data_IF_655122578880
#
_entry.id   IF_655122578880
#
_cell.length_a   1.000
_cell.length_b   1.000
_cell.length_c   1.000
_cell.angle_alpha   90.00
_cell.angle_beta   90.00
_cell.angle_gamma   90.00
#
_symmetry.space_group_name_H-M   'P 1'
#
loop_
_entity.id
_entity.type
_entity.pdbx_description
1 polymer ?
#
# COMPACT_ATOMS: atom_id res chain seq x y z
N UNK A 1 10.18 -5.93 10.74
CA UNK A 1 10.36 -4.38 11.40
C UNK A 1 11.91 -4.06 10.47
N UNK A 2 11.79 -2.68 10.88
CA UNK A 2 12.70 -1.98 10.36
C UNK A 2 13.63 -2.11 8.54
N UNK A 3 12.81 -2.89 7.82
CA UNK A 3 13.28 -3.07 6.93
C UNK A 3 13.21 -1.69 5.77
N UNK A 4 14.21 -1.53 5.19
CA UNK A 4 14.59 -0.24 4.41
C UNK A 4 14.02 -1.08 3.05
N UNK A 5 14.02 0.08 2.09
CA UNK A 5 13.35 -0.33 1.02
C UNK A 5 13.58 0.95 0.33
N UNK A 6 13.93 1.28 -1.52
CA UNK A 6 13.80 1.87 -1.96
C UNK A 6 13.38 1.17 -3.18
N UNK A 7 12.65 2.32 -3.99
CA UNK A 7 12.02 1.87 -5.30
C UNK A 7 12.34 1.94 -6.47
N UNK A 8 12.51 0.52 -6.76
CA UNK A 8 13.15 -0.39 -8.02
C UNK A 8 12.22 -0.64 -9.02
N UNK A 9 12.58 -0.54 -10.31
CA UNK A 9 11.94 -1.07 -11.57
C UNK A 9 10.44 -0.92 -11.75
N UNK A 10 10.29 0.70 -11.58
CA UNK A 10 8.97 1.29 -11.73
C UNK A 10 8.43 0.88 -12.91
N UNK A 11 7.07 0.49 -12.55
CA UNK A 11 6.27 0.39 -14.55
C UNK A 11 6.37 2.27 -14.75
N UNK A 12 6.80 2.65 -15.60
CA UNK A 12 6.41 4.23 -16.20
C UNK A 12 5.75 3.44 -16.99
N UNK A 13 4.47 4.96 -17.00
CA UNK A 13 3.37 5.30 -17.80
C UNK A 13 3.54 6.64 -18.12
N UNK A 14 4.24 6.64 -19.48
CA UNK A 14 4.20 8.12 -19.88
C UNK A 14 5.75 8.64 -20.05
N UNK A 15 5.77 9.58 -20.41
CA UNK A 15 7.30 10.54 -20.85
C UNK A 15 8.13 11.28 -19.62
N UNK A 16 6.71 11.65 -18.94
CA UNK A 16 6.84 12.44 -18.05
C UNK A 16 7.48 12.36 -16.45
N UNK A 17 7.33 10.86 -16.43
CA UNK A 17 7.90 10.22 -14.76
C UNK A 17 8.66 9.91 -14.73
N UNK A 18 9.39 10.27 -13.81
CA UNK A 18 10.90 10.39 -13.60
C UNK A 18 10.22 9.95 -11.69
N UNK A 19 10.22 8.97 -11.43
CA UNK A 19 10.22 8.87 -10.13
C UNK A 19 11.39 9.62 -8.99
N UNK A 20 10.85 10.19 -7.61
CA UNK A 20 11.97 10.94 -7.25
C UNK A 20 12.41 9.50 -6.55
N UNK A 21 13.59 9.65 -6.10
CA UNK A 21 14.50 8.70 -5.20
C UNK A 21 14.47 8.80 -3.74
N UNK A 22 12.99 7.88 -3.31
CA UNK A 22 13.06 8.06 -1.72
C UNK A 22 13.22 7.11 -1.35
N UNK A 23 14.04 6.96 0.04
CA UNK A 23 14.26 5.95 1.15
C UNK A 23 13.14 5.90 2.00
N UNK A 24 12.64 4.85 2.17
CA UNK A 24 11.42 4.48 2.72
C UNK A 24 11.66 3.13 3.86
N UNK A 25 11.18 3.03 5.16
CA UNK A 25 11.85 2.24 6.04
C UNK A 25 10.30 1.80 6.81
N UNK A 26 10.06 0.69 6.41
CA UNK A 26 8.79 0.15 7.41
C UNK A 26 9.11 -0.61 9.03
N UNK A 27 8.65 0.32 9.79
CA UNK A 27 8.81 0.32 11.53
C UNK A 27 8.14 -0.86 11.55
N UNK A 28 6.76 -0.98 11.73
CA UNK A 28 5.69 -1.65 12.11
C UNK A 28 4.70 -1.82 11.10
N UNK A 29 4.43 -3.26 11.07
CA UNK A 29 2.72 -3.53 10.11
C UNK A 29 2.11 -4.40 11.00
N UNK A 30 0.43 -4.09 11.27
CA UNK A 30 0.10 -4.77 12.35
C UNK A 30 -1.28 -5.06 11.47
N UNK A 31 -2.40 -6.09 11.79
CA UNK A 31 -3.64 -5.88 11.55
C UNK A 31 -4.68 -5.94 12.84
N UNK A 32 -5.97 -4.98 12.38
CA UNK A 32 -6.94 -5.22 13.53
C UNK A 32 -7.94 -6.01 13.03
N UNK A 33 -8.47 -6.73 13.95
CA UNK A 33 -9.67 -7.76 14.11
C UNK A 33 -10.84 -7.49 14.81
N UNK A 34 -11.52 -7.36 13.92
CA UNK A 34 -13.59 -7.40 14.36
C UNK A 34 -14.01 -8.75 14.55
N UNK A 35 -14.57 -9.62 15.41
CA UNK A 35 -15.44 -10.45 15.22
C UNK A 35 -14.61 -11.91 14.38
N UNK A 36 -13.47 -11.56 14.83
CA UNK A 36 -12.80 -12.75 14.03
C UNK A 36 -12.49 -12.48 12.40
N UNK A 37 -12.62 -11.67 11.88
CA UNK A 37 -12.27 -11.22 10.08
C UNK A 37 -11.22 -10.22 10.49
N UNK A 38 -10.58 -9.76 9.53
CA UNK A 38 -9.51 -8.53 9.03
C UNK A 38 -10.49 -7.52 8.98
N UNK A 39 -10.40 -6.85 9.93
CA UNK A 39 -10.76 -4.94 9.85
C UNK A 39 -10.15 -4.26 8.82
N UNK A 40 -8.68 -4.44 9.42
CA UNK A 40 -8.44 -3.05 8.90
C UNK A 40 -6.66 -3.35 9.09
N UNK A 41 -5.51 -3.00 7.94
CA UNK A 41 -3.95 -3.31 7.75
C UNK A 41 -3.57 -2.27 8.44
N UNK A 42 -2.67 -1.80 8.69
CA UNK A 42 -1.55 -0.52 9.05
C UNK A 42 -0.34 -1.04 8.98
N UNK A 43 0.19 0.15 8.39
CA UNK A 43 1.41 -0.11 8.07
C UNK A 43 2.46 1.12 8.50
N UNK A 44 3.07 1.35 9.79
CA UNK A 44 4.28 2.28 10.16
C UNK A 44 5.17 2.70 9.05
N UNK A 45 5.17 3.51 8.73
CA UNK A 45 6.73 4.29 7.49
C UNK A 45 7.24 5.20 7.84
N UNK A 46 8.75 5.30 7.40
CA UNK A 46 9.55 6.77 8.05
C UNK A 46 9.87 6.74 6.32
N UNK A 47 9.81 7.87 6.10
CA UNK A 47 11.00 8.41 5.12
C UNK A 47 12.02 9.12 5.24
N UNK A 48 13.07 8.52 4.57
CA UNK A 48 14.39 8.84 5.38
C UNK A 48 15.21 9.63 4.65
N UNK A 49 16.29 10.15 4.73
CA UNK A 49 16.92 11.41 4.41
C UNK A 49 18.41 10.04 3.22
N UNK A 50 18.83 10.67 2.78
CA UNK A 50 20.33 9.60 2.12
C UNK A 50 21.11 9.69 3.55
N UNK A 51 21.10 10.48 4.44
CA UNK A 51 21.79 10.06 5.68
C UNK A 51 21.36 8.91 6.45
N UNK A 52 20.29 8.86 6.05
CA UNK A 52 19.24 7.74 7.11
C UNK A 52 18.36 8.39 8.49
N UNK A 53 18.34 10.00 8.76
CA UNK A 53 17.51 10.65 9.33
C UNK A 53 16.42 10.33 8.65
N UNK A 54 15.13 10.44 9.85
CA UNK A 54 13.47 10.31 9.68
C UNK A 54 13.21 11.86 9.33
N UNK A 55 13.00 11.84 7.78
CA UNK A 55 12.11 13.31 7.64
C UNK A 55 10.56 12.80 7.72
N UNK A 56 10.23 11.92 7.79
CA UNK A 56 8.28 11.96 8.29
C UNK A 56 8.07 10.80 8.76
N UNK A 57 7.26 10.76 9.14
CA UNK A 57 6.59 9.07 9.70
C UNK A 57 5.16 9.25 9.82
N UNK A 58 4.63 8.43 9.59
CA UNK A 58 3.32 8.03 9.25
C UNK A 58 2.65 6.69 9.62
N UNK A 59 1.69 6.28 10.46
CA UNK A 59 1.00 4.98 10.26
C UNK A 59 0.14 5.36 8.71
N UNK A 60 -0.51 4.52 8.40
CA UNK A 60 -1.09 4.30 6.69
C UNK A 60 -1.95 3.16 6.68
N UNK A 61 -2.99 3.01 6.35
CA UNK A 61 -3.91 1.99 6.21
C UNK A 61 -4.60 2.11 4.65
N UNK A 62 -5.35 1.18 4.27
CA UNK A 62 -5.84 1.11 3.12
C UNK A 62 -6.44 2.42 2.77
N UNK A 63 -6.99 2.97 3.19
CA UNK A 63 -7.74 4.64 2.61
C UNK A 63 -7.06 5.51 3.47
N UNK A 64 -5.86 5.84 3.99
CA UNK A 64 -4.77 6.86 4.50
C UNK A 64 -3.79 6.52 4.29
N UNK A 65 -3.05 6.71 2.95
CA UNK A 65 -1.98 6.77 2.30
C UNK A 65 -1.07 7.79 3.16
N UNK A 66 0.28 7.58 3.18
CA UNK A 66 1.22 8.47 3.40
C UNK A 66 1.62 9.64 2.27
N UNK A 67 1.82 10.99 1.77
CA UNK A 67 2.16 11.58 0.94
C UNK A 67 3.00 11.92 0.92
N UNK A 68 4.24 12.14 0.36
CA UNK A 68 5.37 12.57 0.30
C UNK A 68 6.23 13.45 -0.89
N UNK A 69 6.29 14.44 -1.12
CA UNK A 69 6.87 15.11 -2.36
C UNK A 69 6.42 14.63 -3.78
N UNK A 70 4.88 14.59 -3.81
CA UNK A 70 4.16 13.93 -5.20
C UNK A 70 3.77 12.62 -4.99
N UNK A 71 4.39 12.03 -3.94
CA UNK A 71 4.32 10.09 -4.04
C UNK A 71 3.60 9.55 -3.08
N UNK A 72 2.85 8.97 -3.20
CA UNK A 72 1.57 8.62 -2.65
C UNK A 72 2.11 6.53 -2.40
N UNK A 73 1.96 6.57 -1.09
CA UNK A 73 2.33 5.44 -0.25
C UNK A 73 0.83 4.42 -0.04
N UNK A 74 0.14 3.58 -0.68
CA UNK A 74 -1.22 3.09 0.24
C UNK A 74 -0.64 1.67 0.56
N UNK A 75 -1.16 1.48 1.42
CA UNK A 75 -1.32 -0.16 2.13
C UNK A 75 -2.37 -1.19 0.95
N UNK A 76 -2.03 -1.81 0.57
CA UNK A 76 -2.21 -2.70 -0.68
C UNK A 76 -2.45 -3.71 -0.36
N UNK A 77 -1.68 -4.81 -0.07
CA UNK A 77 -1.56 -6.30 0.39
C UNK A 77 -1.27 -6.39 1.59
N UNK A 78 -0.81 -7.79 1.74
CA UNK A 78 -0.02 -8.36 3.28
C UNK A 78 0.31 -9.59 2.80
N UNK A 79 1.68 -10.03 3.30
CA UNK A 79 1.70 -11.65 3.07
C UNK A 79 2.47 -11.92 4.62
N UNK A 80 2.79 -13.53 4.88
CA UNK A 80 3.27 -14.18 5.08
C UNK A 80 4.84 -14.78 5.04
N UNK A 81 5.64 -14.61 5.22
CA UNK A 81 7.12 -15.01 4.53
C UNK A 81 7.87 -15.68 5.50
N UNK A 82 7.82 -15.88 7.05
CA UNK A 82 8.32 -16.97 7.64
C UNK A 82 7.64 -16.96 9.26
N UNK A 83 8.26 -17.60 10.23
CA UNK A 83 8.08 -17.84 11.38
C UNK A 83 8.81 -18.12 11.85
N UNK A 84 8.93 -17.62 13.62
CA UNK A 84 10.03 -17.69 14.38
C UNK A 84 10.38 -19.10 15.18
N UNK A 85 10.71 -19.76 15.35
CA UNK A 85 10.96 -20.98 16.23
C UNK A 85 12.10 -20.97 17.28
N UNK A 86 11.92 -21.44 18.26
CA UNK A 86 13.26 -21.57 19.43
C UNK A 86 13.11 -22.64 19.80
N UNK A 87 14.03 -23.29 19.34
CA UNK A 87 14.66 -24.64 20.24
C UNK A 87 15.23 -24.73 21.89
N UNK A 88 14.36 -25.26 22.59
CA UNK A 88 14.56 -25.27 24.05
C UNK A 88 16.12 -25.78 24.62
N UNK A 89 16.61 -26.96 24.23
CA UNK A 89 17.38 -27.87 24.55
C UNK A 89 18.84 -26.63 23.98
N UNK A 90 18.57 -26.18 22.77
CA UNK A 90 19.73 -25.34 22.41
C UNK A 90 19.56 -23.88 22.49
N UNK A 91 18.55 -23.62 22.86
CA UNK A 91 17.90 -22.03 23.79
C UNK A 91 18.25 -21.30 22.17
N UNK A 92 18.33 -21.67 21.20
CA UNK A 92 18.68 -20.88 19.82
C UNK A 92 17.31 -20.91 18.92
N UNK A 93 17.35 -19.93 18.25
CA UNK A 93 15.66 -19.32 17.67
C UNK A 93 16.04 -19.69 16.16
N UNK A 94 15.25 -20.20 15.92
CA UNK A 94 15.69 -20.44 13.79
C UNK A 94 14.40 -19.76 12.75
N UNK A 95 14.67 -19.20 11.78
CA UNK A 95 14.05 -18.76 11.01
C UNK A 95 13.41 -19.88 10.04
N UNK A 96 12.06 -19.76 9.77
CA UNK A 96 11.81 -21.11 8.63
C UNK A 96 10.94 -20.00 7.99
N UNK A 97 11.55 -20.09 6.27
CA UNK A 97 10.19 -19.61 4.87
C UNK A 97 8.79 -20.07 4.79
N UNK A 98 7.76 -19.28 4.72
CA UNK A 98 6.26 -19.78 4.57
C UNK A 98 6.30 -19.48 2.89
N UNK A 99 5.36 -20.36 2.64
CA UNK A 99 5.60 -20.91 1.14
C UNK A 99 3.75 -20.89 1.40
N UNK A 100 3.52 -19.92 -0.30
CA UNK A 100 1.74 -19.94 -0.07
C UNK A 100 1.51 -21.33 -0.94
N UNK A 101 0.34 -21.88 0.34
CA UNK A 101 -0.29 -23.28 -0.46
C UNK A 101 -0.92 -22.96 -1.83
N UNK A 102 -1.47 -21.71 -2.29
CA UNK A 102 -2.37 -21.73 -3.24
C UNK A 102 -2.21 -20.29 -3.36
N UNK A 103 -2.29 -19.86 -5.33
CA UNK A 103 -1.77 -18.39 -5.58
C UNK A 103 -3.27 -17.83 -4.89
N UNK A 104 -4.08 -18.13 -4.90
CA UNK A 104 -5.59 -17.37 -4.21
C UNK A 104 -6.23 -17.50 -3.09
N UNK A 105 -5.19 -17.96 -2.40
CA UNK A 105 -5.25 -18.48 -1.00
C UNK A 105 -4.47 -17.72 0.36
N UNK A 106 -5.17 -16.97 1.36
CA UNK A 106 -4.49 -16.86 2.56
C UNK A 106 -4.43 -17.43 3.19
N UNK A 107 -3.45 -18.41 2.69
CA UNK A 107 -2.64 -20.19 3.35
C UNK A 107 -1.29 -20.40 3.06
N UNK A 108 -0.57 -21.09 3.88
CA UNK A 108 0.63 -20.88 3.87
C UNK A 108 1.25 -21.83 4.78
N UNK A 109 2.33 -22.63 4.07
CA UNK A 109 2.92 -24.45 4.39
C UNK A 109 4.09 -23.94 4.72
N UNK A 110 4.91 -24.59 5.95
CA UNK A 110 5.91 -24.40 6.43
C UNK A 110 6.70 -25.93 6.94
N UNK A 111 7.78 -26.71 6.42
CA UNK A 111 8.18 -27.88 6.96
C UNK A 111 9.37 -27.90 7.70
N UNK A 112 8.80 -28.31 9.35
CA UNK A 112 10.10 -28.73 10.35
C UNK A 112 10.48 -29.95 9.97
N UNK A 113 12.04 -29.78 10.11
CA UNK A 113 12.70 -31.09 10.19
C UNK A 113 13.51 -31.48 11.57
N UNK A 114 13.01 -32.24 12.28
CA UNK A 114 13.51 -32.71 13.64
C UNK A 114 13.78 -33.47 13.84
N UNK A 115 14.84 -34.23 14.50
CA UNK A 115 16.28 -35.42 14.42
C UNK A 115 14.94 -37.13 14.73
N UNK A 116 13.70 -36.45 14.80
CA UNK A 116 12.84 -37.26 15.42
C UNK A 116 11.34 -37.87 15.03
N UNK A 117 10.79 -36.27 14.11
CA UNK A 117 9.79 -36.58 13.90
C UNK A 117 9.76 -35.00 12.98
N UNK A 118 9.29 -35.18 11.57
CA UNK A 118 8.74 -34.21 10.75
C UNK A 118 7.82 -33.68 10.55
N UNK A 119 7.54 -32.24 10.93
CA UNK A 119 5.98 -31.65 11.06
C UNK A 119 5.73 -30.70 9.81
N UNK A 120 4.28 -30.57 9.68
CA UNK A 120 3.95 -29.82 8.40
C UNK A 120 3.02 -28.62 8.88
N UNK A 121 4.00 -27.19 9.41
CA UNK A 121 2.81 -26.24 9.46
C UNK A 121 1.86 -25.86 8.54
N UNK A 122 0.98 -25.43 9.19
CA UNK A 122 0.12 -24.71 7.96
C UNK A 122 -0.95 -23.17 8.68
N UNK A 123 -0.48 -22.24 7.90
CA UNK A 123 -1.39 -20.70 8.68
C UNK A 123 -2.44 -20.63 7.76
N UNK A 124 -3.69 -20.56 8.15
CA UNK A 124 -4.64 -19.90 7.42
C UNK A 124 -4.77 -18.72 8.00
N UNK A 125 -4.78 -17.24 6.61
CA UNK A 125 -4.85 -15.95 7.38
C UNK A 125 -4.06 -15.78 8.59
N UNK A 126 -3.57 -14.23 9.11
CA UNK A 126 -3.07 -13.65 9.66
C UNK A 126 -3.54 -13.91 11.09
N UNK A 127 -4.26 -15.04 11.69
CA UNK A 127 -4.99 -15.43 12.96
C UNK A 127 -3.72 -16.18 13.48
N UNK A 128 -3.47 -16.10 14.86
CA UNK A 128 -2.70 -16.51 15.93
C UNK A 128 -2.99 -18.16 16.10
N UNK A 129 -3.39 -18.87 15.64
CA UNK A 129 -3.35 -19.94 15.50
C UNK A 129 -2.12 -20.18 14.24
N UNK A 130 -1.77 -21.93 14.28
CA UNK A 130 -1.48 -22.54 13.13
C UNK A 130 -1.93 -24.17 13.73
N UNK A 131 -2.22 -24.97 11.83
CA UNK A 131 -2.69 -26.19 12.40
C UNK A 131 -1.07 -27.38 11.65
N UNK A 132 -1.06 -27.85 12.62
CA UNK A 132 -0.27 -29.00 12.49
C UNK A 132 -0.28 -30.33 12.02
N UNK A 133 0.69 -31.41 11.10
CA UNK A 133 0.46 -32.00 10.37
C UNK A 133 1.49 -33.12 10.62
N UNK A 134 1.61 -34.32 10.50
CA UNK A 134 2.06 -34.98 10.73
C UNK A 134 3.39 -35.08 8.88
N UNK A 135 4.03 -36.38 8.94
CA UNK A 135 5.01 -36.78 7.54
C UNK A 135 3.77 -37.15 6.81
N UNK A 136 2.76 -37.77 7.01
CA UNK A 136 1.97 -38.76 6.45
C UNK A 136 0.29 -37.84 5.65
N UNK A 137 1.05 -36.41 5.82
CA UNK A 137 -0.42 -35.16 6.03
C UNK A 137 -1.10 -35.30 6.64
N UNK A 138 -1.33 -36.54 8.18
CA UNK A 138 -2.48 -36.15 8.49
C UNK A 138 -2.86 -35.26 10.46
N UNK A 139 -3.68 -34.44 10.17
CA UNK A 139 -4.22 -33.41 10.65
C UNK A 139 -3.79 -34.27 12.36
N UNK A 140 -2.80 -33.17 13.01
CA UNK A 140 -2.71 -34.11 14.45
C UNK A 140 -3.42 -32.47 15.68
N UNK A 141 -3.15 -31.31 15.19
CA UNK A 141 -3.81 -30.43 16.26
C UNK A 141 -4.01 -29.21 15.57
N UNK A 142 -4.41 -28.39 16.18
CA UNK A 142 -4.07 -26.85 16.70
C UNK A 142 -3.70 -26.10 17.89
N UNK A 143 -2.71 -24.79 17.30
CA UNK A 143 -1.99 -24.52 18.73
C UNK A 143 -1.95 -22.70 18.31
N UNK A 144 -1.88 -22.38 19.17
CA UNK A 144 -1.86 -20.59 19.19
C UNK A 144 -0.21 -20.65 18.93
N UNK A 145 0.12 -19.11 18.50
CA UNK A 145 1.48 -18.48 18.24
C UNK A 145 2.19 -18.34 19.48
N UNK A 146 2.99 -19.10 20.36
CA UNK A 146 3.28 -19.45 21.87
C UNK A 146 3.49 -20.65 22.48
N UNK A 147 2.68 -21.31 21.50
CA UNK A 147 2.45 -22.69 22.08
C UNK A 147 3.83 -23.46 21.36
N UNK A 148 4.21 -24.43 22.42
CA UNK A 148 4.94 -25.77 22.09
C UNK A 148 4.51 -26.65 20.79
N UNK A 149 5.70 -26.42 19.71
CA UNK A 149 5.12 -27.45 18.33
C UNK A 149 5.35 -28.76 18.87
N UNK A 150 6.57 -29.09 19.61
CA UNK A 150 6.60 -30.54 19.93
C UNK A 150 7.54 -30.49 21.74
N UNK A 151 8.55 -31.51 22.08
CA UNK A 151 8.89 -30.92 23.55
C UNK A 151 10.18 -30.24 23.69
N UNK A 152 10.72 -29.86 22.15
CA UNK A 152 11.70 -29.13 22.13
C UNK A 152 12.05 -27.72 20.79
N UNK A 153 10.40 -27.63 20.55
CA UNK A 153 10.70 -26.17 19.86
C UNK A 153 9.22 -25.40 20.05
N UNK A 154 9.53 -24.32 20.35
CA UNK A 154 8.17 -23.31 20.32
C UNK A 154 7.84 -22.61 19.25
N UNK A 155 6.95 -22.17 18.50
CA UNK A 155 6.28 -21.20 18.13
C UNK A 155 6.53 -20.21 18.32
N UNK A 156 7.07 -18.89 18.73
CA UNK A 156 7.42 -17.27 19.10
C UNK A 156 6.82 -16.40 18.24
N UNK A 157 6.56 -16.62 16.74
CA UNK A 157 6.72 -15.55 16.23
C UNK A 157 5.79 -16.09 15.01
N UNK A 158 5.37 -15.23 14.48
CA UNK A 158 5.16 -15.17 12.51
C UNK A 158 5.23 -14.20 11.77
N UNK A 159 6.31 -14.08 10.94
CA UNK A 159 7.04 -12.78 10.27
C UNK A 159 5.89 -12.35 9.35
N UNK A 160 5.28 -11.11 9.45
CA UNK A 160 4.22 -10.67 8.32
C UNK A 160 4.98 -9.77 7.36
N UNK A 161 4.79 -9.96 6.09
CA UNK A 161 5.39 -8.71 5.90
C UNK A 161 4.02 -7.86 4.72
N UNK A 162 4.38 -6.46 4.53
CA UNK A 162 3.36 -5.48 3.92
C UNK A 162 3.55 -5.00 2.28
N UNK A 163 2.51 -5.22 1.91
CA UNK A 163 2.65 -4.87 0.45
C UNK A 163 2.22 -3.29 0.26
N UNK A 164 3.03 -2.68 -0.07
CA UNK A 164 2.55 -1.06 -0.51
C UNK A 164 2.85 -0.76 -2.40
N UNK A 165 1.12 -0.48 -2.42
CA UNK A 165 1.84 0.24 -3.66
C UNK A 165 2.17 2.05 -3.44
N UNK A 166 2.93 2.03 -4.64
CA UNK A 166 3.69 3.42 -4.66
C UNK A 166 3.11 3.94 -5.70
N UNK A 167 2.83 5.05 -5.65
CA UNK A 167 2.31 5.89 -6.91
C UNK A 167 2.64 7.66 -7.29
N UNK A 168 3.36 7.51 -8.46
CA UNK A 168 3.90 9.01 -8.45
C UNK A 168 3.04 9.27 -10.13
N UNK A 169 2.58 10.73 -10.11
CA UNK A 169 1.32 11.06 -11.27
C UNK A 169 1.25 12.80 -10.81
N UNK A 170 2.59 13.23 -11.44
CA UNK A 170 3.09 14.40 -12.05
C UNK A 170 1.41 15.03 -12.74
N UNK A 171 1.07 14.71 -13.34
CA UNK A 171 -0.20 15.13 -14.16
C UNK A 171 -1.40 15.26 -13.62
N UNK A 172 -1.64 14.68 -12.28
CA UNK A 172 -2.62 15.33 -11.94
C UNK A 172 -3.30 17.05 -11.84
N UNK A 173 -1.72 17.59 -11.21
CA UNK A 173 -1.95 19.30 -11.14
C UNK A 173 -2.51 20.21 -12.82
N UNK A 174 -1.49 19.28 -13.76
CA UNK A 174 -1.96 19.43 -14.99
C UNK A 174 -3.38 19.92 -15.50
N UNK A 175 -4.26 18.63 -15.06
CA UNK A 175 -5.55 18.23 -15.30
C UNK A 175 -6.48 19.46 -14.43
N UNK A 176 -6.07 19.70 -13.25
CA UNK A 176 -6.87 20.39 -12.51
C UNK A 176 -6.94 21.80 -13.07
N UNK A 177 -5.74 22.14 -13.71
CA UNK A 177 -5.31 23.45 -13.82
C UNK A 177 -6.24 23.39 -15.33
N UNK A 178 -6.36 22.61 -16.00
CA UNK A 178 -6.95 22.61 -17.14
C UNK A 178 -8.42 22.56 -16.51
N UNK A 179 -8.86 21.67 -15.98
CA UNK A 179 -10.24 22.13 -15.13
C UNK A 179 -10.86 23.86 -15.06
N UNK A 180 -9.82 24.02 -14.06
CA UNK A 180 -9.96 25.41 -13.63
C UNK A 180 -10.24 26.55 -14.62
N UNK A 181 -9.65 25.81 -15.72
CA UNK A 181 -9.14 27.00 -17.05
C UNK A 181 -10.76 26.74 -17.62
N UNK A 182 -11.52 25.51 -18.30
CA UNK A 182 -12.63 25.06 -18.65
C UNK A 182 -14.20 25.86 -17.45
N UNK A 183 -13.73 25.88 -16.22
CA UNK A 183 -14.79 26.63 -15.42
C UNK A 183 -14.75 27.97 -15.76
N UNK A 184 -13.66 28.32 -15.96
CA UNK A 184 -13.66 30.39 -16.35
C UNK A 184 -13.95 30.58 -17.55
N UNK A 185 -13.78 29.96 -18.73
CA UNK A 185 -14.61 29.93 -20.15
C UNK A 185 -15.55 29.51 -19.97
N UNK A 186 -16.17 28.82 -19.03
CA UNK A 186 -17.52 28.40 -19.40
C UNK A 186 -18.35 29.69 -18.98
N UNK A 187 -17.72 30.34 -17.56
CA UNK A 187 -18.22 31.31 -17.05
C UNK A 187 -18.39 32.41 -17.57
N UNK A 188 -16.90 33.14 -18.49
CA UNK A 188 -17.39 33.99 -19.51
C UNK A 188 -17.77 33.94 -20.68
N UNK A 189 -18.22 32.11 -21.15
CA UNK A 189 -19.20 32.44 -22.45
C UNK A 189 -20.60 32.43 -22.02
N UNK A 190 -21.04 32.90 -20.58
CA UNK A 190 -22.21 33.23 -19.85
C UNK A 190 -22.48 34.77 -20.16
N UNK A 191 -21.44 35.88 -19.55
CA UNK A 191 -21.41 37.07 -19.59
C UNK A 191 -22.36 37.40 -20.84
N UNK A 192 -23.12 38.03 -21.03
CA UNK A 192 -23.85 38.92 -22.04
C UNK A 192 -23.00 40.33 -22.70
N UNK A 193 -22.69 40.12 -23.75
CA UNK A 193 -21.73 41.06 -24.73
C UNK A 193 -22.80 41.96 -25.48
N UNK A 194 -22.79 43.14 -26.14
CA UNK A 194 -23.54 43.77 -27.09
C UNK A 194 -22.22 44.30 -27.51
N UNK A 195 -22.10 44.43 -28.86
CA UNK A 195 -21.41 45.56 -29.85
C UNK A 195 -21.78 46.29 -30.54
N UNK A 196 -21.76 48.11 -30.34
CA UNK A 196 -22.42 48.51 -30.70
C UNK A 196 -21.45 49.32 -31.96
N UNK A 197 -21.90 49.39 -33.37
CA UNK A 197 -21.46 50.38 -34.42
C UNK A 197 -22.45 51.47 -34.89
N UNK A 198 -21.03 52.75 -34.72
CA UNK A 198 -21.58 54.12 -34.97
C UNK A 198 -21.35 54.17 -36.06
N UNK A 199 -21.87 54.60 -37.31
CA UNK A 199 -21.51 54.80 -38.93
C UNK A 199 -22.25 56.46 -39.21
N UNK A 200 -21.21 57.95 -39.36
CA UNK A 200 -21.71 58.83 -39.51
C UNK A 200 -21.03 59.48 -40.65
N UNK A 201 -22.44 59.52 -41.85
CA UNK A 201 -21.86 60.48 -42.56
C UNK A 201 -22.51 61.54 -42.79
N UNK A 202 -21.43 63.12 -42.56
CA UNK A 202 -22.06 63.97 -42.82
C UNK A 202 -22.95 64.67 -41.59
N UNK A 203 -24.54 64.92 -41.83
CA UNK A 203 -25.14 65.15 -40.59
C UNK A 203 -25.69 64.23 -39.94
N UNK A 204 -26.16 63.05 -40.81
CA UNK A 204 -26.82 61.67 -40.51
C UNK A 204 -25.55 60.64 -39.99
N UNK A 205 -26.26 59.90 -39.06
CA UNK A 205 -25.33 58.65 -38.12
C UNK A 205 -26.42 57.57 -38.14
N UNK A 206 -25.53 56.88 -38.35
CA UNK A 206 -26.76 55.56 -38.18
C UNK A 206 -25.96 54.23 -37.24
N UNK A 207 -26.81 53.78 -36.29
CA UNK A 207 -26.65 52.94 -35.00
C UNK A 207 -27.10 51.71 -35.33
N UNK A 208 -25.83 50.28 -35.13
CA UNK A 208 -26.36 49.08 -35.36
C UNK A 208 -26.00 48.21 -33.89
N UNK A 209 -26.37 47.54 -33.45
CA UNK A 209 -26.33 46.61 -32.43
C UNK A 209 -26.30 45.77 -32.79
N UNK A 210 -25.87 44.60 -31.96
CA UNK A 210 -25.58 42.95 -32.20
C UNK A 210 -25.70 42.91 -30.92
N UNK A 211 -25.94 41.39 -29.83
CA UNK A 211 -25.76 41.24 -28.68
C UNK A 211 -25.84 39.50 -28.88
N UNK A 212 -24.56 39.00 -28.39
CA UNK A 212 -24.78 37.35 -28.29
C UNK A 212 -26.19 36.69 -27.38
N UNK A 213 -26.69 37.40 -26.63
CA UNK A 213 -27.95 36.97 -26.54
C UNK A 213 -29.66 37.57 -26.87
N UNK A 214 -30.17 36.80 -28.06
CA UNK A 214 -31.33 37.28 -28.53
C UNK A 214 -32.41 37.33 -27.45
#
# INVERSE_FOLDING_TARGET
KGELFHIQNPIKVGTLTSLPQINTRVNDFWVEYEQNKIHQFYSNLSILDNYGNELKEQTISVNNPLRYKGVDFYQSDWNLIGIRIKNIGQNKTYEFPLFPLKKDTKSWITWIENDQKNYTLVFDQLQNTFSIYNERGTFLTTKNVGDSIDENSTLIDIIPSTGLLIKYDPSVVIIYVGFGLLMVTASLSYLPYTQIWVFCEGTDGWLGAVTNRG
#
